data_IF_153191953193
#
_entry.id   IF_153191953193
#
_cell.length_a   1.000
_cell.length_b   1.000
_cell.length_c   1.000
_cell.angle_alpha   90.00
_cell.angle_beta   90.00
_cell.angle_gamma   90.00
#
_symmetry.space_group_name_H-M   'P 1'
#
loop_
_entity.id
_entity.type
_entity.pdbx_description
1 polymer ?
#
# COMPACT_ATOMS: atom_id res chain seq x y z
N UNK A 1 -72.40 -8.50 6.17
CA UNK A 1 -71.21 -7.73 7.11
C UNK A 1 -71.09 -7.66 8.19
N UNK A 2 -69.93 -8.48 8.87
CA UNK A 2 -69.23 -8.01 10.45
C UNK A 2 -67.96 -8.01 10.01
N UNK A 3 -67.49 -7.12 11.14
CA UNK A 3 -65.74 -6.64 10.96
C UNK A 3 -65.26 -7.24 12.46
N UNK A 4 -64.75 -8.33 12.23
CA UNK A 4 -63.61 -8.44 13.76
C UNK A 4 -62.45 -7.60 13.44
N UNK A 5 -62.14 -6.68 14.65
CA UNK A 5 -60.99 -5.57 14.80
C UNK A 5 -60.32 -6.78 15.43
N UNK A 6 -58.85 -6.94 15.28
CA UNK A 6 -58.06 -7.35 15.91
C UNK A 6 -57.06 -6.14 16.54
N UNK A 7 -57.16 -6.40 18.02
CA UNK A 7 -56.01 -5.06 18.38
C UNK A 7 -54.72 -6.11 18.87
N UNK A 8 -53.88 -5.51 18.14
CA UNK A 8 -52.47 -6.46 18.58
C UNK A 8 -51.78 -5.58 19.78
N UNK A 9 -51.20 -5.61 20.83
CA UNK A 9 -50.48 -4.35 21.39
C UNK A 9 -49.31 -4.79 21.25
N UNK A 10 -48.48 -3.81 20.94
CA UNK A 10 -46.49 -4.24 20.89
C UNK A 10 -46.36 -3.52 22.14
N UNK A 11 -45.93 -5.02 23.07
CA UNK A 11 -44.90 -3.89 24.28
C UNK A 11 -43.79 -3.61 24.21
N UNK A 12 -43.28 -2.42 24.09
CA UNK A 12 -41.96 -1.89 24.26
C UNK A 12 -41.06 -2.27 25.31
N UNK A 13 -39.77 -3.36 25.07
CA UNK A 13 -39.47 -3.55 26.39
C UNK A 13 -37.95 -2.65 26.64
N UNK A 14 -38.10 -1.57 27.14
CA UNK A 14 -36.77 -1.29 26.98
C UNK A 14 -35.33 -1.33 28.11
N UNK A 15 -34.39 -2.16 27.21
CA UNK A 15 -33.14 -2.55 28.07
C UNK A 15 -32.42 -1.63 27.96
N UNK A 16 -32.25 -1.23 29.02
CA UNK A 16 -30.73 -0.08 29.45
C UNK A 16 -29.86 -0.54 29.79
N UNK A 17 -28.74 -0.48 29.01
CA UNK A 17 -27.20 -1.43 29.11
C UNK A 17 -26.81 -0.05 29.93
N UNK A 18 -26.25 -0.66 31.10
CA UNK A 18 -25.27 -0.02 32.27
C UNK A 18 -24.01 -0.57 31.75
N UNK A 19 -23.26 0.63 30.92
CA UNK A 19 -21.83 0.03 30.33
C UNK A 19 -20.85 0.86 31.83
N UNK A 20 -20.45 0.01 32.82
CA UNK A 20 -19.97 -0.13 33.70
C UNK A 20 -18.22 0.47 33.44
N UNK A 21 -17.65 1.69 33.29
CA UNK A 21 -16.40 1.68 32.97
C UNK A 21 -15.42 1.09 34.01
N UNK A 22 -15.06 0.57 33.68
CA UNK A 22 -13.80 0.25 35.06
C UNK A 22 -12.52 0.95 35.20
N UNK A 23 -12.56 2.10 36.06
CA UNK A 23 -11.49 3.35 36.14
C UNK A 23 -10.57 2.91 37.00
N UNK A 24 -9.49 2.51 36.60
CA UNK A 24 -7.89 2.27 36.97
C UNK A 24 -7.48 3.17 37.36
N UNK A 25 -7.37 3.11 38.78
CA UNK A 25 -6.86 4.31 39.50
C UNK A 25 -5.47 4.33 39.73
N UNK A 26 -5.27 5.58 38.57
CA UNK A 26 -3.64 6.37 39.24
C UNK A 26 -3.78 7.50 39.65
N UNK A 27 -3.23 7.14 41.27
CA UNK A 27 -3.18 8.27 42.09
C UNK A 27 -2.03 9.41 41.69
N UNK A 28 -2.48 10.47 41.55
CA UNK A 28 -2.11 11.87 41.96
C UNK A 28 -2.68 12.89 42.61
N UNK A 29 -1.78 13.57 43.58
CA UNK A 29 -2.37 14.46 45.10
C UNK A 29 -2.98 15.67 44.79
N UNK A 30 -3.62 15.67 45.30
CA UNK A 30 -4.82 17.87 44.86
C UNK A 30 -3.75 17.90 45.61
N UNK A 31 -4.08 19.39 44.77
CA UNK A 31 -3.82 20.90 45.37
C UNK A 31 -4.81 21.66 44.79
N UNK A 32 -5.49 22.48 45.21
CA UNK A 32 -7.02 23.38 44.62
C UNK A 32 -6.71 24.80 45.04
N UNK A 33 -6.84 25.19 44.14
CA UNK A 33 -7.24 26.84 44.16
C UNK A 33 -7.93 27.22 43.15
N UNK A 34 -8.86 28.34 43.30
CA UNK A 34 -10.17 28.57 42.34
C UNK A 34 -10.31 30.07 42.42
N UNK A 35 -10.28 30.55 40.73
CA UNK A 35 -10.83 31.69 40.28
C UNK A 35 -11.06 31.78 38.74
N UNK A 36 -12.37 31.83 38.45
CA UNK A 36 -13.20 32.30 38.12
C UNK A 36 -13.65 33.57 37.43
N UNK A 37 -14.10 33.60 35.80
CA UNK A 37 -14.57 34.69 34.98
C UNK A 37 -13.29 35.25 34.37
N UNK A 38 -13.37 35.71 33.26
CA UNK A 38 -14.40 36.37 32.09
C UNK A 38 -14.30 36.40 30.87
N UNK A 39 -15.20 37.20 29.75
CA UNK A 39 -14.85 36.93 28.41
C UNK A 39 -13.81 38.17 27.59
N UNK A 40 -13.73 37.71 26.51
CA UNK A 40 -13.79 38.25 24.98
C UNK A 40 -12.54 38.92 24.94
N UNK A 41 -12.97 39.79 23.66
CA UNK A 41 -12.00 40.43 22.67
C UNK A 41 -10.32 39.60 22.20
N UNK A 42 -9.56 40.06 21.54
CA UNK A 42 -9.88 40.62 20.19
C UNK A 42 -8.56 41.39 19.42
N UNK A 43 -8.67 40.75 18.04
CA UNK A 43 -8.10 41.68 16.80
C UNK A 43 -6.04 40.51 17.13
N UNK A 44 -5.18 40.77 15.93
CA UNK A 44 -5.43 40.80 14.68
C UNK A 44 -4.36 40.84 13.98
N UNK A 45 -4.67 40.86 12.15
CA UNK A 45 -2.85 40.74 11.63
C UNK A 45 -2.10 39.97 11.35
N UNK A 46 -1.45 39.06 10.38
CA UNK A 46 -0.35 39.60 9.12
C UNK A 46 -0.55 39.24 8.27
N UNK A 47 0.49 39.69 7.09
CA UNK A 47 -0.10 39.69 5.98
C UNK A 47 1.49 39.70 4.54
N UNK A 48 1.02 38.58 3.88
CA UNK A 48 2.00 38.72 2.72
C UNK A 48 2.05 38.22 1.40
N UNK A 49 1.86 38.60 0.34
CA UNK A 49 2.18 38.37 -1.28
C UNK A 49 2.84 38.71 -2.41
N UNK A 50 4.34 38.19 -1.39
CA UNK A 50 5.37 38.78 -2.98
C UNK A 50 5.83 37.43 -3.15
N UNK A 51 6.58 37.19 -4.40
CA UNK A 51 5.91 38.13 -5.37
C UNK A 51 7.24 37.22 -6.60
N UNK A 52 7.06 37.34 -8.26
CA UNK A 52 7.20 36.82 -9.14
C UNK A 52 8.68 36.33 -10.17
N UNK A 53 8.95 35.73 -10.54
CA UNK A 53 9.75 35.23 -11.16
C UNK A 53 9.90 34.09 -12.53
N UNK A 54 9.74 34.90 -13.89
CA UNK A 54 9.71 33.64 -14.91
C UNK A 54 11.58 33.66 -15.67
N UNK A 55 11.96 32.93 -16.39
CA UNK A 55 12.74 32.88 -16.98
C UNK A 55 12.55 31.89 -18.01
N UNK A 56 12.79 31.69 -19.05
CA UNK A 56 13.06 30.65 -20.24
C UNK A 56 13.95 30.60 -20.64
N UNK A 57 14.65 29.44 -21.10
CA UNK A 57 15.32 29.41 -22.54
C UNK A 57 15.41 28.26 -23.30
N UNK A 58 16.03 27.72 -24.58
CA UNK A 58 15.56 27.14 -25.39
C UNK A 58 15.88 25.75 -26.15
N UNK A 59 15.31 24.98 -27.13
CA UNK A 59 16.06 23.72 -27.29
C UNK A 59 17.80 23.73 -27.61
N UNK A 60 17.89 22.37 -27.72
CA UNK A 60 19.18 22.13 -28.73
C UNK A 60 18.61 20.53 -29.29
N UNK A 61 18.69 20.33 -30.87
CA UNK A 61 18.39 19.06 -31.01
C UNK A 61 19.92 18.69 -31.32
N UNK A 62 20.20 17.30 -31.83
CA UNK A 62 20.78 16.60 -31.76
C UNK A 62 20.84 15.04 -32.89
N UNK A 63 20.76 14.47 -33.83
CA UNK A 63 20.72 13.44 -34.47
C UNK A 63 21.74 13.17 -35.55
N UNK A 64 21.59 11.89 -35.94
CA UNK A 64 23.21 11.03 -36.62
C UNK A 64 24.04 11.06 -36.01
N UNK A 65 25.31 9.89 -36.48
CA UNK A 65 25.62 9.22 -37.61
C UNK A 65 26.77 8.17 -36.98
N UNK A 66 27.14 7.06 -37.51
CA UNK A 66 26.89 6.62 -38.92
C UNK A 66 27.54 4.94 -38.86
N UNK A 67 27.44 4.13 -39.65
CA UNK A 67 28.01 3.11 -40.07
C UNK A 67 28.27 1.58 -39.30
N UNK A 68 28.39 0.51 -39.54
CA UNK A 68 29.01 0.05 -40.39
C UNK A 68 28.47 -1.37 -40.92
N UNK A 69 28.65 -1.69 -42.19
CA UNK A 69 28.22 -2.69 -43.63
C UNK A 69 29.07 -3.79 -43.80
N UNK A 70 29.37 -4.82 -44.79
CA UNK A 70 29.25 -5.92 -45.16
C UNK A 70 30.43 -6.76 -45.00
N UNK A 71 30.84 -7.96 -45.23
CA UNK A 71 31.65 -8.48 -45.84
C UNK A 71 31.23 -10.01 -45.70
N UNK A 72 30.40 -10.57 -46.74
CA UNK A 72 30.97 -10.99 -47.72
C UNK A 72 31.97 -12.24 -47.92
N UNK A 73 30.82 -13.53 -48.48
CA UNK A 73 31.03 -14.68 -48.94
C UNK A 73 32.32 -15.44 -49.05
N UNK A 74 32.41 -16.91 -48.93
CA UNK A 74 32.82 -17.75 -49.76
C UNK A 74 32.02 -19.31 -50.00
N UNK A 75 31.92 -19.42 -50.78
CA UNK A 75 31.23 -21.24 -50.76
C UNK A 75 31.91 -22.03 -51.42
N UNK A 76 32.86 -22.97 -51.38
CA UNK A 76 33.23 -24.04 -52.42
C UNK A 76 32.89 -25.46 -51.62
N UNK A 77 31.85 -25.34 -52.49
CA UNK A 77 31.45 -27.87 -52.76
C UNK A 77 32.14 -28.49 -53.32
N UNK A 78 32.70 -29.54 -52.37
CA UNK A 78 33.59 -30.47 -53.08
C UNK A 78 32.52 -31.85 -51.87
N UNK A 79 32.11 -32.68 -53.01
CA UNK A 79 32.22 -33.73 -51.97
C UNK A 79 32.96 -35.22 -51.84
N UNK A 80 32.86 -36.18 -51.32
CA UNK A 80 34.08 -37.22 -50.82
C UNK A 80 33.18 -37.75 -50.11
N UNK A 81 33.57 -39.50 -49.60
CA UNK A 81 32.90 -40.49 -48.98
C UNK A 81 32.66 -40.31 -47.56
N UNK A 82 31.82 -40.95 -47.00
CA UNK A 82 31.25 -41.32 -45.46
C UNK A 82 32.42 -42.35 -45.18
N UNK A 83 32.94 -41.81 -43.94
CA UNK A 83 33.92 -42.92 -42.94
C UNK A 83 33.49 -43.08 -41.79
N UNK A 84 33.10 -44.09 -40.75
CA UNK A 84 32.69 -43.77 -39.35
C UNK A 84 33.74 -43.99 -38.36
N UNK A 85 33.64 -42.59 -37.63
CA UNK A 85 34.29 -42.46 -36.30
C UNK A 85 33.24 -41.79 -35.67
N UNK A 86 32.62 -42.13 -34.22
CA UNK A 86 32.16 -42.37 -33.43
C UNK A 86 33.07 -41.30 -32.26
N UNK A 87 33.08 -40.31 -32.57
CA UNK A 87 33.16 -39.58 -31.48
C UNK A 87 32.58 -39.51 -30.54
N UNK A 88 32.84 -39.83 -29.29
CA UNK A 88 31.58 -39.16 -28.32
C UNK A 88 32.39 -37.84 -27.63
N UNK A 89 31.51 -36.82 -28.15
CA UNK A 89 31.38 -35.61 -27.39
C UNK A 89 30.94 -35.71 -26.46
N UNK A 90 31.17 -36.08 -25.22
CA UNK A 90 30.88 -35.32 -24.49
C UNK A 90 29.73 -34.15 -24.09
N UNK A 91 28.40 -34.10 -24.46
CA UNK A 91 27.56 -32.62 -24.74
C UNK A 91 27.48 -32.39 -22.64
N UNK A 92 28.16 -31.07 -23.13
CA UNK A 92 28.35 -30.65 -21.47
C UNK A 92 27.34 -30.06 -21.43
N UNK A 93 26.46 -30.57 -20.95
CA UNK A 93 24.91 -30.04 -20.38
C UNK A 93 24.80 -28.13 -18.99
N UNK A 94 24.71 -27.37 -20.05
CA UNK A 94 24.87 -26.38 -19.46
C UNK A 94 23.72 -26.19 -19.25
N UNK A 95 23.44 -26.98 -17.89
CA UNK A 95 22.10 -27.14 -16.63
C UNK A 95 22.05 -25.11 -16.62
N UNK A 96 20.97 -24.76 -17.38
CA UNK A 96 20.71 -23.00 -16.42
C UNK A 96 20.71 -23.04 -15.18
N UNK A 97 21.23 -22.59 -14.67
CA UNK A 97 20.66 -22.54 -13.05
C UNK A 97 19.25 -21.61 -13.11
N UNK A 98 17.64 -22.46 -12.73
CA UNK A 98 17.16 -21.43 -12.80
C UNK A 98 17.27 -20.07 -12.17
N UNK A 99 15.92 -19.18 -11.75
CA UNK A 99 16.23 -18.25 -11.64
C UNK A 99 16.45 -18.06 -9.83
N UNK A 100 17.42 -17.50 -9.42
CA UNK A 100 17.87 -17.54 -8.04
C UNK A 100 16.39 -17.38 -7.03
N UNK A 101 15.72 -18.35 -5.98
CA UNK A 101 14.70 -18.02 -5.24
C UNK A 101 14.41 -17.12 -4.70
N UNK A 102 13.20 -16.24 -4.96
CA UNK A 102 12.73 -14.93 -4.21
C UNK A 102 12.86 -14.52 -2.82
N UNK A 103 12.87 -13.70 -2.75
CA UNK A 103 13.74 -13.96 -1.36
C UNK A 103 11.77 -13.43 -0.26
N UNK A 104 12.13 -14.59 0.76
CA UNK A 104 10.63 -14.11 2.21
C UNK A 104 11.18 -13.47 3.07
N UNK A 105 10.32 -12.82 3.64
CA UNK A 105 10.12 -11.90 4.79
C UNK A 105 9.05 -11.72 5.18
N UNK A 106 9.04 -11.62 6.80
CA UNK A 106 7.91 -10.86 7.91
C UNK A 106 8.16 -9.39 7.08
N UNK A 107 6.87 -8.40 6.96
CA UNK A 107 7.03 -7.11 6.83
C UNK A 107 6.86 -7.03 8.90
N UNK A 108 7.49 -6.03 9.71
CA UNK A 108 7.83 -5.99 11.19
C UNK A 108 7.45 -4.08 11.04
N UNK A 109 7.05 -3.60 11.45
CA UNK A 109 6.59 -1.76 11.90
C UNK A 109 7.65 -1.39 12.69
N UNK A 110 7.84 0.03 12.79
CA UNK A 110 8.96 0.36 13.28
C UNK A 110 8.09 2.36 13.44
N UNK A 111 9.66 2.61 13.81
CA UNK A 111 9.15 3.90 14.60
C UNK A 111 8.69 3.87 15.47
N UNK A 112 8.06 4.91 15.77
CA UNK A 112 7.31 5.32 17.25
C UNK A 112 5.62 5.80 16.93
N UNK A 113 5.14 4.51 17.04
CA UNK A 113 3.45 4.62 16.83
C UNK A 113 2.92 3.22 17.91
N UNK A 114 1.41 3.21 17.95
CA UNK A 114 0.62 1.89 18.19
C UNK A 114 1.32 0.48 17.76
N UNK A 115 1.66 0.54 16.34
CA UNK A 115 2.05 -0.39 15.96
C UNK A 115 3.30 -1.24 15.85
N UNK A 116 4.06 -0.23 16.58
CA UNK A 116 5.59 -0.41 17.04
C UNK A 116 6.13 -1.91 17.08
N UNK A 117 6.69 -2.78 16.47
CA UNK A 117 7.80 -3.89 16.62
C UNK A 117 6.72 -4.99 16.15
N UNK A 118 4.85 -4.71 15.84
CA UNK A 118 4.06 -6.04 15.33
C UNK A 118 4.16 -6.13 14.26
N UNK A 119 3.86 -7.38 13.87
CA UNK A 119 4.01 -7.82 12.17
C UNK A 119 2.56 -7.51 11.27
N UNK A 120 2.96 -7.30 9.95
CA UNK A 120 2.15 -7.44 9.38
C UNK A 120 1.10 -8.44 8.81
N UNK A 121 0.20 -8.34 8.88
CA UNK A 121 -0.78 -9.71 8.58
C UNK A 121 -1.87 -8.86 7.19
N UNK A 122 -1.67 -9.96 5.65
CA UNK A 122 -2.32 -9.93 4.60
C UNK A 122 -3.87 -10.66 4.98
N UNK A 123 -4.34 -10.91 5.95
CA UNK A 123 -4.92 -12.02 6.89
C UNK A 123 -6.60 -11.49 5.59
N UNK A 124 -7.09 -12.77 4.92
CA UNK A 124 -8.00 -12.58 4.22
C UNK A 124 -9.24 -12.44 5.21
N UNK A 125 -9.53 -12.44 6.00
CA UNK A 125 -10.58 -11.94 6.80
C UNK A 125 -10.97 -10.72 7.23
N UNK A 126 -9.62 -10.25 7.79
CA UNK A 126 -9.69 -8.32 7.49
C UNK A 126 -9.86 -7.45 5.63
N UNK A 127 -10.80 -6.77 5.50
CA UNK A 127 -10.79 -5.77 4.70
C UNK A 127 -9.20 -5.28 4.25
N UNK A 128 -8.55 -4.79 4.89
CA UNK A 128 -7.10 -3.83 4.90
C UNK A 128 -6.08 -5.34 5.30
N UNK A 129 -4.83 -4.43 4.95
CA UNK A 129 -3.64 -5.14 5.19
C UNK A 129 -3.52 -4.57 6.89
N UNK A 130 -2.94 -5.51 7.91
CA UNK A 130 -3.45 -4.55 9.02
C UNK A 130 -2.09 -5.22 10.19
N UNK A 131 -1.40 -4.65 10.72
CA UNK A 131 -0.59 -4.49 12.02
C UNK A 131 -1.62 -5.15 12.71
N UNK A 132 -0.51 -5.70 13.86
CA UNK A 132 -1.25 -6.43 15.05
C UNK A 132 -2.53 -7.35 15.19
N UNK A 133 -2.74 -8.50 14.35
CA UNK A 133 -4.03 -8.90 13.88
C UNK A 133 -4.48 -10.12 14.90
N UNK A 134 -4.79 -9.07 16.12
CA UNK A 134 -5.52 -10.13 17.32
C UNK A 134 -6.19 -11.31 16.77
N UNK A 135 -6.78 -11.65 16.07
CA UNK A 135 -8.22 -12.67 15.03
C UNK A 135 -7.74 -13.95 15.03
N UNK A 136 -6.39 -14.83 16.13
CA UNK A 136 -6.62 -15.84 16.38
C UNK A 136 -5.54 -16.79 15.55
N UNK A 137 -5.31 -16.16 14.01
CA UNK A 137 -4.15 -16.41 13.06
C UNK A 137 -3.52 -15.48 12.93
N UNK A 138 -2.38 -14.86 14.36
CA UNK A 138 -1.05 -14.32 14.45
C UNK A 138 -0.06 -14.45 12.82
N UNK A 139 -0.96 -14.30 11.57
CA UNK A 139 -0.02 -15.26 11.02
C UNK A 139 1.27 -14.94 10.84
N UNK A 140 2.09 -15.72 10.56
CA UNK A 140 3.72 -15.71 9.90
C UNK A 140 3.68 -15.69 8.28
N UNK A 141 2.58 -14.49 7.79
CA UNK A 141 2.74 -13.92 6.65
C UNK A 141 4.10 -14.04 6.10
N UNK A 142 4.43 -14.35 5.01
CA UNK A 142 5.80 -14.11 4.27
C UNK A 142 5.63 -13.42 2.86
N UNK A 143 6.30 -12.14 2.88
CA UNK A 143 5.92 -11.32 1.76
C UNK A 143 7.47 -11.60 0.75
N UNK A 144 7.06 -11.12 -0.45
CA UNK A 144 8.12 -11.16 -1.13
C UNK A 144 7.87 -10.07 -2.56
N UNK A 145 8.48 -9.70 -3.54
CA UNK A 145 8.86 -8.42 -4.35
C UNK A 145 9.53 -9.41 -5.49
N UNK A 146 8.51 -9.23 -6.46
CA UNK A 146 8.41 -9.46 -7.87
C UNK A 146 9.39 -8.99 -8.52
N UNK A 147 10.73 -9.99 -8.62
CA UNK A 147 11.53 -9.08 -9.33
C UNK A 147 11.56 -8.40 -10.89
N UNK A 148 10.65 -8.91 -11.10
CA UNK A 148 10.40 -8.20 -13.07
C UNK A 148 9.56 -6.80 -13.05
N UNK A 149 8.65 -6.93 -11.77
CA UNK A 149 7.35 -5.52 -11.26
C UNK A 149 7.73 -5.13 -10.12
N UNK A 150 8.74 -5.40 -9.01
CA UNK A 150 8.58 -4.47 -8.08
C UNK A 150 7.89 -5.00 -7.16
N UNK A 151 6.26 -5.79 -7.59
CA UNK A 151 5.19 -6.00 -6.58
C UNK A 151 5.33 -6.67 -5.68
N UNK A 152 4.55 -6.01 -4.64
CA UNK A 152 4.36 -7.19 -3.15
C UNK A 152 3.20 -7.89 -3.47
N UNK A 153 4.21 -9.28 -2.65
CA UNK A 153 3.20 -10.67 -3.03
C UNK A 153 3.33 -11.05 -1.65
N UNK A 154 1.63 -11.71 -1.51
CA UNK A 154 1.55 -12.95 -0.23
C UNK A 154 2.48 -13.65 -0.52
N UNK A 155 2.10 -15.03 0.79
CA UNK A 155 2.52 -16.15 0.70
C UNK A 155 1.52 -16.92 -0.43
N UNK A 156 0.64 -16.43 -0.91
CA UNK A 156 0.01 -16.74 -1.73
C UNK A 156 0.17 -16.34 -2.98
N UNK A 157 0.79 -16.94 -4.08
CA UNK A 157 1.08 -16.44 -5.12
C UNK A 157 0.37 -15.35 -6.00
N UNK A 158 -1.05 -15.83 -6.26
CA UNK A 158 -1.85 -14.81 -6.57
C UNK A 158 -2.31 -13.23 -6.77
N UNK A 159 -2.12 -13.86 -5.16
CA UNK A 159 -2.44 -12.11 -4.21
C UNK A 159 -1.21 -11.19 -4.19
N UNK A 160 -1.29 -10.20 -4.26
CA UNK A 160 -0.55 -8.86 -4.07
C UNK A 160 -1.30 -7.77 -2.64
N UNK A 161 0.23 -7.35 -2.16
CA UNK A 161 -0.83 -5.73 -1.73
C UNK A 161 -1.04 -4.78 -2.49
N UNK A 162 -2.36 -4.19 -2.79
CA UNK A 162 -2.13 -3.22 -3.45
C UNK A 162 -2.68 -1.53 -2.79
N UNK A 163 -2.93 -0.54 -2.90
CA UNK A 163 -2.99 0.20 -2.94
C UNK A 163 -4.63 0.45 -3.59
N UNK A 164 -5.79 1.16 -2.26
CA UNK A 164 -7.03 1.55 -3.14
C UNK A 164 -7.22 2.60 -2.65
N UNK A 165 -7.89 3.15 -3.37
CA UNK A 165 -8.37 4.78 -3.25
C UNK A 165 -10.09 5.00 -3.57
N UNK A 166 -10.30 5.99 -2.80
CA UNK A 166 -12.24 6.54 -2.76
C UNK A 166 -12.92 5.37 -1.87
N UNK A 167 -12.25 4.79 -0.69
CA UNK A 167 -13.39 4.25 0.41
C UNK A 167 -13.76 5.51 1.33
N UNK A 168 -15.37 4.58 1.53
CA UNK A 168 -15.92 5.60 2.74
C UNK A 168 -15.19 6.25 3.63
N UNK A 169 -14.69 7.48 4.20
CA UNK A 169 -14.43 8.23 5.19
C UNK A 169 -12.54 7.99 5.15
N UNK A 170 -11.82 7.48 3.79
CA UNK A 170 -10.50 7.87 3.50
C UNK A 170 -10.47 9.17 3.24
N UNK A 171 -9.51 9.74 4.30
CA UNK A 171 -8.85 11.38 3.63
C UNK A 171 -8.16 11.57 2.81
N UNK A 172 -9.10 12.62 1.90
CA UNK A 172 -8.41 12.68 0.82
C UNK A 172 -6.67 12.89 0.01
N UNK A 173 -6.39 12.40 -1.14
CA UNK A 173 -4.86 12.17 -1.34
C UNK A 173 -3.91 11.39 -0.26
N UNK A 174 -5.04 10.20 0.21
CA UNK A 174 -4.30 9.18 0.86
C UNK A 174 -4.16 7.81 -0.10
N UNK A 175 -4.18 6.42 0.27
CA UNK A 175 -4.33 5.47 -0.36
C UNK A 175 -4.87 4.48 0.74
N UNK A 176 -5.29 3.28 1.13
CA UNK A 176 -5.69 2.37 2.30
C UNK A 176 -4.83 0.98 1.42
N UNK A 177 -4.09 0.04 2.40
CA UNK A 177 -3.53 -1.09 2.06
C UNK A 177 -4.49 -2.41 2.05
N UNK A 178 -4.41 -2.73 1.35
CA UNK A 178 -5.77 -4.31 0.73
C UNK A 178 -5.48 -5.44 -0.11
N UNK A 179 -5.44 -6.05 0.29
CA UNK A 179 -5.12 -7.53 -0.58
C UNK A 179 -6.16 -7.48 -1.65
N UNK A 180 -5.33 -8.02 -2.80
CA UNK A 180 -5.93 -7.67 -4.38
C UNK A 180 -5.34 -9.01 -5.37
N UNK A 181 -5.81 -9.31 -6.57
CA UNK A 181 -5.79 -10.08 -7.74
C UNK A 181 -5.81 -8.95 -9.32
N UNK A 182 -5.62 -9.68 -10.32
CA UNK A 182 -5.12 -9.35 -10.96
C UNK A 182 -7.09 -9.26 -11.79
N UNK A 183 -7.75 -10.17 -11.24
CA UNK A 183 -9.45 -9.90 -11.51
C UNK A 183 -9.76 -8.58 -10.62
N UNK A 184 -9.25 -8.54 -9.77
CA UNK A 184 -9.87 -7.38 -9.09
C UNK A 184 -9.42 -5.87 -9.27
N UNK A 185 -8.33 -5.81 -10.06
CA UNK A 185 -7.40 -4.59 -11.12
C UNK A 185 -8.34 -4.49 -12.43
N UNK A 186 -8.31 -5.50 -12.76
CA UNK A 186 -9.09 -5.23 -14.14
C UNK A 186 -10.68 -5.02 -14.36
N UNK A 187 -10.99 -5.10 -13.25
CA UNK A 187 -12.60 -4.65 -13.05
C UNK A 187 -12.62 -3.59 -11.73
N UNK A 188 -11.60 -3.01 -11.50
CA UNK A 188 -11.93 -2.15 -10.62
C UNK A 188 -11.51 -0.77 -11.57
N UNK A 189 -9.92 -0.84 -11.99
CA UNK A 189 -9.50 -0.25 -13.09
C UNK A 189 -8.86 1.16 -11.76
N UNK A 190 -8.93 2.24 -12.15
CA UNK A 190 -8.43 3.25 -11.30
C UNK A 190 -8.62 3.47 -9.74
N UNK A 191 -9.33 2.33 -9.20
CA UNK A 191 -9.40 2.40 -7.71
C UNK A 191 -8.33 1.66 -6.87
N UNK A 192 -7.83 0.87 -8.22
CA UNK A 192 -6.41 0.20 -7.50
C UNK A 192 -5.39 0.68 -8.05
N UNK A 193 -4.25 -0.02 -7.49
CA UNK A 193 -2.92 -0.14 -7.59
C UNK A 193 -1.81 -0.86 -7.37
N UNK A 194 -1.20 -1.70 -8.10
CA UNK A 194 0.02 -2.53 -7.45
C UNK A 194 0.91 -1.38 -6.86
N UNK A 195 1.28 -1.79 -5.82
CA UNK A 195 2.62 -1.18 -4.97
C UNK A 195 3.95 -1.92 -5.53
N UNK A 196 4.57 -0.76 -6.07
CA UNK A 196 6.18 -0.92 -6.76
C UNK A 196 6.70 -1.01 -5.08
N UNK A 197 7.66 -1.84 -5.10
CA UNK A 197 8.61 -1.86 -3.42
C UNK A 197 9.84 -2.32 -3.94
N UNK A 198 10.73 -2.08 -3.04
CA UNK A 198 12.19 -2.47 -3.05
C UNK A 198 12.55 -2.61 -1.80
N UNK A 199 13.26 -3.43 -1.43
CA UNK A 199 14.28 -3.88 -0.06
C UNK A 199 16.35 -3.65 0.06
N UNK A 200 16.04 -2.56 0.44
CA UNK A 200 17.06 -2.17 1.11
C UNK A 200 17.53 -2.32 2.03
N UNK A 201 19.15 -3.33 2.46
CA UNK A 201 19.44 -3.32 3.55
C UNK A 201 18.39 -3.60 4.63
N UNK A 202 17.07 -4.53 4.52
CA UNK A 202 16.25 -4.53 5.64
C UNK A 202 15.26 -3.77 5.73
N UNK A 203 15.04 -2.98 5.18
CA UNK A 203 14.37 -1.78 4.97
C UNK A 203 13.03 -2.24 3.88
N UNK A 204 12.17 -1.92 4.08
CA UNK A 204 11.12 -2.15 2.86
C UNK A 204 10.57 -0.66 2.40
N UNK A 205 10.81 -0.36 1.08
CA UNK A 205 10.04 0.94 0.86
C UNK A 205 9.36 0.79 -0.41
N UNK A 206 8.41 1.19 -0.21
CA UNK A 206 6.90 1.13 -1.32
C UNK A 206 6.61 2.26 -1.65
N UNK A 207 6.39 2.16 -2.86
CA UNK A 207 5.60 3.61 -3.93
C UNK A 207 4.64 3.15 -4.35
N UNK A 208 3.63 4.20 -4.54
CA UNK A 208 2.02 4.06 -5.33
C UNK A 208 1.28 4.75 -5.95
N UNK A 209 1.23 5.00 -7.11
CA UNK A 209 0.70 6.13 -7.96
C UNK A 209 0.06 6.88 -6.82
N UNK A 210 -0.37 8.62 -7.17
CA UNK A 210 -1.02 8.71 -6.31
C UNK A 210 -2.71 9.54 -7.03
N UNK A 211 -3.46 9.36 -6.23
CA UNK A 211 -4.85 9.64 -6.59
C UNK A 211 -5.42 10.53 -6.23
N UNK A 212 -6.48 11.12 -6.75
CA UNK A 212 -7.34 12.24 -5.85
C UNK A 212 -9.13 11.60 -6.38
N UNK A 213 -9.63 11.18 -5.32
CA UNK A 213 -11.09 10.43 -5.57
C UNK A 213 -12.21 11.44 -4.83
N UNK A 214 -12.83 11.98 -6.05
CA UNK A 214 -14.24 12.49 -5.33
C UNK A 214 -15.19 11.93 -5.81
N UNK A 215 -16.55 12.05 -5.22
CA UNK A 215 -17.37 11.74 -5.12
C UNK A 215 -18.51 12.15 -6.24
N UNK A 216 -18.37 12.42 -7.00
CA UNK A 216 -19.72 13.16 -8.23
C UNK A 216 -20.80 12.11 -8.37
N UNK A 217 -22.36 12.68 -8.38
CA UNK A 217 -23.35 12.16 -8.82
C UNK A 217 -23.45 10.58 -8.09
N UNK A 218 -22.82 10.21 -6.99
CA UNK A 218 -23.29 8.47 -6.24
C UNK A 218 -21.60 7.96 -7.30
N UNK A 219 -21.34 8.40 -8.11
CA UNK A 219 -20.03 7.49 -8.69
C UNK A 219 -18.89 8.14 -7.62
N UNK A 220 -18.27 6.85 -7.79
CA UNK A 220 -16.73 7.70 -7.62
C UNK A 220 -15.84 8.08 -8.82
N UNK A 221 -15.00 8.39 -8.41
CA UNK A 221 -13.68 8.69 -10.08
C UNK A 221 -12.47 9.43 -9.23
N UNK A 222 -11.65 8.28 -10.09
CA UNK A 222 -10.07 7.99 -9.24
C UNK A 222 -9.58 8.92 -10.46
N UNK A 223 -8.92 10.47 -10.25
CA UNK A 223 -8.02 11.32 -11.15
C UNK A 223 -6.81 10.74 -10.72
N UNK A 224 -5.43 10.87 -11.54
CA UNK A 224 -3.86 11.08 -11.06
C UNK A 224 -3.73 12.59 -11.09
N UNK A 225 -2.86 13.03 -10.90
CA UNK A 225 -2.07 14.13 -11.16
C UNK A 225 -1.53 14.18 -12.76
N UNK A 226 -1.48 15.35 -13.01
CA UNK A 226 -0.76 15.64 -14.42
C UNK A 226 0.59 15.30 -14.20
N UNK A 227 1.05 15.27 -12.83
CA UNK A 227 2.56 14.94 -12.94
C UNK A 227 3.34 13.58 -12.73
N UNK A 228 2.15 12.91 -12.13
CA UNK A 228 2.00 11.20 -12.44
C UNK A 228 3.12 11.07 -11.28
N UNK A 229 2.52 11.83 -9.98
CA UNK A 229 3.34 11.96 -8.95
C UNK A 229 3.25 10.04 -7.73
N UNK A 230 3.98 10.18 -6.89
CA UNK A 230 3.76 8.77 -6.34
C UNK A 230 3.56 9.20 -4.88
N UNK A 231 2.93 8.15 -4.02
CA UNK A 231 3.16 7.75 -2.57
C UNK A 231 3.80 7.01 -2.21
N UNK A 232 4.15 7.48 -0.72
CA UNK A 232 5.86 6.89 -0.18
C UNK A 232 5.44 6.72 1.52
N UNK A 233 5.13 7.27 1.90
CA UNK A 233 5.27 7.17 3.51
C UNK A 233 3.64 6.54 3.91
N UNK A 234 4.28 4.94 4.94
CA UNK A 234 3.15 4.42 4.95
C UNK A 234 2.37 4.80 6.92
N UNK A 235 1.19 5.05 7.21
CA UNK A 235 0.90 5.24 8.17
C UNK A 235 -0.41 4.85 8.53
N UNK A 236 -0.55 3.99 9.95
CA UNK A 236 -2.06 3.34 10.68
C UNK A 236 -2.90 4.42 11.20
N UNK A 237 -3.99 3.41 11.35
CA UNK A 237 -5.16 3.78 11.43
C UNK A 237 -6.07 2.34 12.38
N UNK A 238 -6.22 2.43 13.55
CA UNK A 238 -7.02 1.46 14.74
C UNK A 238 -8.28 1.05 13.92
N UNK A 239 -8.73 0.03 13.91
CA UNK A 239 -9.50 -0.87 13.17
C UNK A 239 -9.93 -1.89 14.42
N UNK A 240 -11.23 -1.91 14.97
CA UNK A 240 -11.75 -2.07 16.03
C UNK A 240 -11.92 -3.40 16.37
N UNK A 241 -11.66 -4.69 15.50
CA UNK A 241 -11.47 -5.86 15.71
C UNK A 241 -10.59 -6.29 14.83
N UNK A 242 -9.61 -5.85 14.20
CA UNK A 242 -8.44 -5.90 13.17
C UNK A 242 -7.02 -5.89 13.66
N UNK A 243 -6.50 -4.95 14.71
CA UNK A 243 -5.34 -4.36 14.83
C UNK A 243 -5.44 -2.80 14.10
N UNK A 244 -4.67 -2.90 13.92
CA UNK A 244 -4.36 -1.29 13.06
C UNK A 244 -3.99 -1.59 10.81
N UNK A 245 -5.15 -0.71 10.89
CA UNK A 245 -4.97 -0.59 9.53
C UNK A 245 -3.85 -0.13 8.66
N UNK A 246 -2.92 -0.32 7.66
CA UNK A 246 -2.34 0.42 6.89
C UNK A 246 -2.56 1.24 5.62
N UNK A 247 -1.98 2.35 5.49
CA UNK A 247 -2.28 3.43 4.34
C UNK A 247 -1.06 3.69 3.83
N UNK A 248 -1.05 4.48 2.68
CA UNK A 248 -0.11 5.45 2.40
C UNK A 248 -0.73 7.02 1.81
N UNK A 249 0.76 8.30 2.12
CA UNK A 249 0.36 9.28 1.59
C UNK A 249 1.96 9.59 1.33
N UNK A 250 1.41 10.80 -0.10
CA UNK A 250 2.68 11.87 0.28
C UNK A 250 2.88 12.40 1.67
N UNK A 251 1.90 12.93 2.73
CA UNK A 251 2.38 13.20 3.86
C UNK A 251 1.52 13.18 4.74
N UNK A 252 1.96 12.40 5.93
CA UNK A 252 0.97 11.37 6.80
C UNK A 252 -0.21 12.50 7.30
N UNK A 253 -1.38 12.20 7.50
CA UNK A 253 -2.91 13.44 7.58
C UNK A 253 -2.29 13.48 9.70
N UNK A 254 -2.58 14.81 9.90
CA UNK A 254 -2.67 15.27 11.04
C UNK A 254 -3.79 14.31 11.92
N UNK A 255 -2.98 13.47 12.80
CA UNK A 255 -3.94 12.48 14.01
C UNK A 255 -3.24 11.28 14.06
N UNK A 256 -2.85 10.66 12.81
CA UNK A 256 -2.41 9.53 12.48
C UNK A 256 -1.25 9.05 12.61
N UNK A 257 -0.63 7.91 12.72
CA UNK A 257 0.73 7.59 13.65
C UNK A 257 1.65 6.96 11.64
N UNK A 258 2.59 7.50 11.64
CA UNK A 258 3.80 6.96 10.32
C UNK A 258 4.30 5.88 11.01
N UNK A 259 4.25 4.72 10.13
CA UNK A 259 5.41 3.86 10.41
C UNK A 259 6.23 3.14 9.16
N UNK A 260 7.25 2.89 9.21
CA UNK A 260 8.34 2.32 8.80
C UNK A 260 8.47 1.01 8.57
N UNK A 261 8.54 0.46 7.38
CA UNK A 261 7.87 -1.44 7.25
C UNK A 261 10.00 -2.11 6.98
N UNK A 262 9.84 -2.97 8.01
CA UNK A 262 11.08 -3.60 8.05
C UNK A 262 10.77 -4.92 7.59
N UNK A 263 12.00 -5.59 6.57
CA UNK A 263 11.74 -7.15 6.29
C UNK A 263 13.10 -7.72 7.05
N UNK A 264 12.30 -8.92 8.39
CA UNK A 264 12.50 -9.95 8.57
C UNK A 264 13.29 -10.62 8.03
N UNK A 265 13.91 -11.23 7.59
CA UNK A 265 14.52 -12.46 5.77
C UNK A 265 14.29 -13.44 7.23
N UNK A 266 14.15 -14.75 6.36
CA UNK A 266 13.31 -15.91 6.82
C UNK A 266 14.33 -17.16 6.03
#
# INVERSE_FOLDING_TARGET
>A
MRVNGFVVALGLCSVQVVVAAVCRPGSITLSSKSASVTEDSSSTISISPEASSTVSTEASSSTASISTDASTTISVSTTSAAETTSTTEAATSTTSAGPPPIPTFNVIASGGGPAANTRLSSSRRAPFVTFDYEAGDASDELFSIEPETGRLKTSNPDIYVCATFGENGQPAGTAYLVNCDQQTIDVAGDYFAYLNCELDQGKVTCTAPWRNCNRDNFEWMCYPDEAGSTMGKFFVFPQSTWGYAVAMARDVPSGYSEVEWNALVV
#
